data_IF_684730088187
#
_entry.id   IF_684730088187
#
_cell.length_a   1.000
_cell.length_b   1.000
_cell.length_c   1.000
_cell.angle_alpha   90.00
_cell.angle_beta   90.00
_cell.angle_gamma   90.00
#
_symmetry.space_group_name_H-M   'P 1'
#
loop_
_entity.id
_entity.type
_entity.pdbx_description
1 polymer ?
#
# COMPACT_ATOMS: atom_id res chain seq x y z
N UNK A 1 49.09 -26.26 2.21
CA UNK A 1 48.68 -26.24 0.69
C UNK A 1 47.54 -27.27 0.29
N UNK A 2 47.99 -28.52 0.71
CA UNK A 2 46.70 -29.55 0.16
C UNK A 2 45.56 -29.96 0.96
N UNK A 3 45.35 -29.69 2.08
CA UNK A 3 44.34 -29.66 2.85
C UNK A 3 42.93 -28.55 2.47
N UNK A 4 43.31 -27.33 2.20
CA UNK A 4 42.74 -26.45 1.81
C UNK A 4 42.16 -26.78 0.45
N UNK A 5 42.73 -27.45 -0.50
CA UNK A 5 42.22 -27.43 -1.74
C UNK A 5 41.28 -28.60 -1.46
N UNK A 6 41.35 -29.88 -1.28
CA UNK A 6 40.66 -30.83 -0.80
C UNK A 6 39.58 -30.56 -0.26
N UNK A 7 39.28 -29.63 0.95
CA UNK A 7 38.17 -28.85 1.34
C UNK A 7 37.36 -28.44 0.00
N UNK A 8 37.40 -27.16 -0.28
CA UNK A 8 37.20 -26.33 -1.68
C UNK A 8 36.76 -27.62 -2.45
N UNK A 9 37.34 -28.52 -2.83
CA UNK A 9 36.93 -28.98 -3.72
C UNK A 9 35.69 -30.36 -3.54
N UNK A 10 35.45 -30.89 -2.65
CA UNK A 10 34.54 -31.23 -1.50
C UNK A 10 33.17 -30.54 -1.29
N UNK A 11 33.59 -28.98 -0.89
CA UNK A 11 32.36 -28.18 -0.65
C UNK A 11 31.96 -28.27 -2.24
N UNK A 12 32.35 -27.64 -3.10
CA UNK A 12 31.89 -27.82 -4.72
C UNK A 12 31.00 -28.76 -5.49
N UNK A 13 31.69 -29.94 -4.61
CA UNK A 13 31.10 -31.53 -4.80
C UNK A 13 29.62 -31.39 -4.34
N UNK A 14 29.26 -30.94 -2.78
CA UNK A 14 28.41 -30.90 -1.91
C UNK A 14 27.13 -29.91 -2.54
N UNK A 15 27.89 -28.53 -3.15
CA UNK A 15 27.03 -27.41 -3.55
C UNK A 15 26.78 -28.02 -4.87
N UNK A 16 27.00 -28.79 -5.94
CA UNK A 16 26.12 -29.35 -7.12
C UNK A 16 25.13 -30.24 -6.90
N UNK A 17 25.72 -30.93 -6.00
CA UNK A 17 24.61 -31.72 -5.43
C UNK A 17 23.57 -31.31 -4.75
N UNK A 18 23.81 -30.24 -3.88
CA UNK A 18 22.83 -29.45 -3.37
C UNK A 18 21.89 -29.11 -4.64
N UNK A 19 22.52 -28.55 -5.48
CA UNK A 19 21.68 -27.88 -6.61
C UNK A 19 20.57 -28.96 -7.10
N UNK A 20 21.00 -30.03 -7.91
CA UNK A 20 20.76 -31.03 -8.39
C UNK A 20 19.51 -31.41 -7.75
N UNK A 21 19.23 -32.09 -5.98
CA UNK A 21 18.58 -32.10 -5.28
C UNK A 21 17.26 -31.16 -4.94
N UNK A 22 18.02 -29.41 -5.62
CA UNK A 22 16.99 -28.75 -4.91
C UNK A 22 16.37 -29.09 -6.80
N UNK A 23 16.78 -28.97 -7.69
CA UNK A 23 15.89 -29.24 -8.96
C UNK A 23 14.50 -30.58 -8.51
N UNK A 24 15.15 -31.21 -8.48
CA UNK A 24 14.55 -32.89 -7.88
C UNK A 24 13.24 -32.10 -6.97
N UNK A 25 13.13 -31.16 -6.55
CA UNK A 25 12.18 -31.02 -5.37
C UNK A 25 12.89 -31.72 -3.95
N UNK A 26 14.00 -32.38 -3.55
CA UNK A 26 14.47 -32.77 -2.58
C UNK A 26 14.96 -31.82 -1.62
N UNK A 27 13.83 -30.73 -0.69
CA UNK A 27 14.53 -30.17 -0.33
C UNK A 27 15.53 -30.36 0.97
N UNK A 28 14.87 -31.17 2.07
CA UNK A 28 15.81 -31.84 3.20
C UNK A 28 16.77 -32.06 2.62
N UNK A 29 17.57 -32.86 1.54
CA UNK A 29 18.68 -32.87 1.43
C UNK A 29 19.20 -32.35 0.42
N UNK A 30 18.92 -31.44 -0.33
CA UNK A 30 19.31 -29.86 -0.69
C UNK A 30 20.07 -29.37 0.19
N UNK A 31 19.53 -28.86 1.41
CA UNK A 31 19.64 -28.30 2.82
C UNK A 31 21.19 -28.99 3.47
N UNK A 32 21.04 -30.44 3.70
CA UNK A 32 21.87 -31.34 4.21
C UNK A 32 22.92 -30.93 3.55
N UNK A 33 23.35 -31.06 1.93
CA UNK A 33 24.41 -30.50 1.50
C UNK A 33 24.52 -29.50 1.03
N UNK A 34 24.23 -28.17 1.17
CA UNK A 34 24.67 -26.99 1.18
C UNK A 34 25.55 -26.60 2.60
N UNK A 35 24.52 -27.25 3.68
CA UNK A 35 25.21 -27.51 5.10
C UNK A 35 26.55 -27.81 5.09
N UNK A 36 26.54 -29.40 4.79
CA UNK A 36 28.15 -29.60 4.41
C UNK A 36 28.95 -28.96 4.02
N UNK A 37 28.66 -28.64 2.50
CA UNK A 37 29.72 -27.17 1.77
C UNK A 37 29.88 -26.08 2.97
N UNK A 38 29.06 -25.73 3.68
CA UNK A 38 29.39 -24.38 4.22
C UNK A 38 30.09 -24.31 5.45
N UNK A 39 30.24 -26.24 6.10
CA UNK A 39 31.01 -26.60 7.03
C UNK A 39 32.22 -26.77 6.90
N UNK A 40 33.33 -26.99 5.63
CA UNK A 40 34.11 -26.72 4.97
C UNK A 40 34.55 -25.34 4.41
N UNK A 41 33.62 -24.53 4.15
CA UNK A 41 33.50 -23.45 3.58
C UNK A 41 32.35 -21.82 3.91
N UNK A 42 32.67 -21.82 5.07
CA UNK A 42 31.76 -20.98 6.30
C UNK A 42 31.56 -20.08 5.26
N UNK A 43 32.22 -19.40 4.77
CA UNK A 43 32.63 -17.55 4.02
C UNK A 43 31.91 -17.74 2.23
N UNK A 44 31.33 -19.37 2.27
CA UNK A 44 30.63 -19.25 0.84
C UNK A 44 29.10 -18.70 0.45
N UNK A 45 29.31 -17.57 -0.27
CA UNK A 45 28.59 -16.67 -0.25
C UNK A 45 27.70 -17.37 -1.18
N UNK A 46 27.51 -18.39 -2.43
CA UNK A 46 26.91 -18.98 -3.20
C UNK A 46 26.28 -20.02 -2.65
N UNK A 47 26.57 -20.71 -1.63
CA UNK A 47 25.88 -22.15 -0.94
C UNK A 47 24.85 -21.18 -0.10
N UNK A 48 25.36 -19.96 0.71
CA UNK A 48 24.24 -19.43 1.84
C UNK A 48 23.20 -18.46 0.69
N UNK A 49 23.40 -18.42 -0.56
CA UNK A 49 22.44 -18.02 -1.51
C UNK A 49 21.57 -19.43 -1.64
N UNK A 50 22.02 -19.97 -2.55
CA UNK A 50 21.06 -21.75 -2.69
C UNK A 50 20.80 -22.21 -1.68
N UNK A 51 21.10 -21.85 -0.01
CA UNK A 51 20.60 -22.64 0.96
C UNK A 51 18.97 -21.69 1.04
N UNK A 52 19.28 -20.27 1.09
CA UNK A 52 18.39 -19.27 1.23
C UNK A 52 17.33 -19.03 0.26
N UNK A 53 17.91 -19.60 -0.97
CA UNK A 53 16.39 -20.17 -2.31
C UNK A 53 15.62 -21.18 -1.86
N UNK A 54 16.58 -22.39 -1.14
CA UNK A 54 15.47 -23.35 -0.46
C UNK A 54 14.79 -23.38 0.08
N UNK A 55 15.31 -22.68 1.60
CA UNK A 55 14.15 -21.65 2.52
C UNK A 55 13.26 -21.02 2.20
N UNK A 56 13.51 -19.90 0.89
CA UNK A 56 12.16 -19.44 -0.02
C UNK A 56 11.05 -19.90 -0.07
N UNK A 57 11.38 -21.02 -1.26
CA UNK A 57 11.07 -22.34 -1.59
C UNK A 57 9.60 -23.26 -0.32
N UNK A 58 10.13 -23.26 0.52
CA UNK A 58 9.68 -23.91 1.83
C UNK A 58 8.80 -22.64 3.12
N UNK A 59 8.95 -20.98 2.38
CA UNK A 59 8.19 -20.20 3.35
C UNK A 59 9.02 -20.04 4.72
N UNK A 60 10.53 -20.79 4.58
CA UNK A 60 10.67 -20.52 6.30
C UNK A 60 12.09 -19.65 5.87
N UNK A 61 11.38 -18.25 6.63
CA UNK A 61 11.41 -16.92 6.31
C UNK A 61 12.74 -16.63 7.76
N UNK A 62 12.66 -17.23 8.48
CA UNK A 62 13.46 -17.36 9.13
C UNK A 62 14.84 -17.54 9.23
N UNK A 63 14.85 -19.01 8.36
CA UNK A 63 15.98 -18.95 8.15
C UNK A 63 16.91 -18.08 6.68
N UNK A 64 16.30 -17.83 5.58
CA UNK A 64 16.16 -16.95 4.85
C UNK A 64 16.94 -16.09 5.58
N UNK A 65 16.45 -15.18 6.51
CA UNK A 65 17.14 -13.92 7.25
C UNK A 65 18.26 -13.98 7.77
N UNK A 66 18.58 -15.74 8.34
CA UNK A 66 19.71 -15.79 9.05
C UNK A 66 20.98 -15.94 7.92
N UNK A 67 20.13 -17.03 6.92
CA UNK A 67 21.62 -16.94 5.76
C UNK A 67 21.69 -15.74 5.32
N UNK A 68 21.05 -14.67 4.90
CA UNK A 68 21.27 -13.23 4.51
C UNK A 68 22.20 -12.47 5.57
N UNK A 69 22.05 -12.57 6.98
CA UNK A 69 22.84 -12.01 8.12
C UNK A 69 24.41 -12.32 7.88
N UNK A 70 24.65 -13.84 7.57
CA UNK A 70 25.81 -14.26 7.43
C UNK A 70 26.12 -14.05 6.37
N UNK A 71 25.57 -13.96 5.07
CA UNK A 71 26.44 -13.07 3.66
C UNK A 71 26.55 -11.81 3.89
N UNK A 72 26.15 -10.97 4.84
CA UNK A 72 26.54 -9.29 4.81
C UNK A 72 27.45 -9.25 5.73
N UNK A 73 27.44 -10.14 6.93
CA UNK A 73 28.57 -10.31 8.10
C UNK A 73 30.20 -10.35 7.02
N UNK A 74 29.89 -11.24 6.29
CA UNK A 74 31.62 -11.64 5.22
C UNK A 74 31.17 -10.63 4.05
N UNK A 75 30.09 -9.82 3.32
CA UNK A 75 29.86 -8.79 2.38
C UNK A 75 28.99 -8.07 2.40
N UNK A 76 29.32 -6.94 3.54
CA UNK A 76 29.11 -5.93 4.10
C UNK A 76 28.19 -5.04 2.95
N UNK A 77 28.72 -5.28 1.56
CA UNK A 77 28.08 -4.46 0.71
C UNK A 77 27.12 -4.91 -0.57
N UNK A 78 26.83 -6.02 0.14
CA UNK A 78 25.77 -7.19 -0.69
C UNK A 78 24.13 -6.70 -0.58
N UNK A 79 24.36 -5.56 -1.50
CA UNK A 79 22.46 -4.86 -1.46
C UNK A 79 21.83 -6.31 -2.04
N UNK A 80 21.87 -6.86 -2.44
CA UNK A 80 20.52 -7.95 -2.88
C UNK A 80 20.71 -9.21 -1.73
N UNK A 81 21.88 -9.35 -0.79
CA UNK A 81 21.61 -9.82 0.73
C UNK A 81 20.43 -9.00 1.32
N UNK A 82 20.59 -7.63 1.56
CA UNK A 82 19.79 -6.75 1.84
C UNK A 82 18.45 -6.77 1.32
N UNK A 83 18.57 -6.94 0.48
CA UNK A 83 16.82 -6.82 -0.28
C UNK A 83 16.07 -8.27 0.29
N UNK A 84 17.18 -8.87 -0.09
CA UNK A 84 16.27 -10.56 -0.15
C UNK A 84 15.84 -10.60 1.95
N UNK A 85 17.06 -10.17 2.70
CA UNK A 85 16.51 -10.12 4.10
C UNK A 85 15.22 -9.37 4.26
N UNK A 86 14.90 -8.21 3.29
CA UNK A 86 14.55 -6.97 3.36
C UNK A 86 12.56 -7.89 3.39
N UNK A 87 12.40 -8.38 1.88
CA UNK A 87 11.24 -9.64 1.72
C UNK A 87 11.23 -10.35 2.60
N UNK A 88 11.69 -11.08 2.99
CA UNK A 88 11.78 -12.33 4.12
C UNK A 88 11.27 -11.33 5.37
N UNK A 89 11.99 -10.70 5.88
CA UNK A 89 11.48 -10.04 7.08
C UNK A 89 10.01 -9.18 7.13
N UNK A 90 9.35 -8.73 6.12
CA UNK A 90 8.16 -8.42 5.83
C UNK A 90 7.39 -9.77 5.79
N UNK A 91 7.51 -10.30 5.05
CA UNK A 91 7.10 -11.99 5.06
C UNK A 91 6.63 -12.21 6.96
N UNK A 92 7.81 -12.15 7.84
CA UNK A 92 7.40 -12.56 8.94
C UNK A 92 6.63 -11.13 9.76
N UNK A 93 6.12 -10.27 9.40
CA UNK A 93 5.62 -9.29 9.88
C UNK A 93 6.30 -8.06 10.43
N UNK A 94 7.96 -8.19 10.38
CA UNK A 94 9.01 -7.57 10.90
C UNK A 94 9.01 -5.97 10.71
N UNK A 95 8.29 -5.43 10.28
CA UNK A 95 8.27 -4.19 9.34
C UNK A 95 9.22 -3.01 9.84
N UNK A 96 9.98 -2.85 11.24
CA UNK A 96 11.04 -1.83 11.26
C UNK A 96 12.20 -2.49 10.71
N UNK A 97 12.26 -3.37 10.80
CA UNK A 97 13.50 -4.62 10.39
C UNK A 97 14.00 -4.84 8.83
N UNK A 98 12.36 -4.84 8.27
CA UNK A 98 11.86 -4.94 6.98
C UNK A 98 12.67 -3.10 6.16
N UNK A 99 12.01 -2.34 6.96
CA UNK A 99 12.18 -0.59 6.02
C UNK A 99 14.02 -0.83 5.86
N UNK A 100 14.72 -0.85 7.77
CA UNK A 100 15.94 -1.29 7.43
C UNK A 100 16.60 -1.66 6.58
N UNK A 101 16.48 -3.06 6.22
CA UNK A 101 17.33 -3.47 5.14
C UNK A 101 16.72 -3.06 3.79
N UNK A 102 15.76 -2.95 3.29
CA UNK A 102 15.47 -2.47 1.93
C UNK A 102 16.06 -0.23 2.05
N UNK A 103 16.36 0.08 3.35
CA UNK A 103 17.22 1.01 3.05
C UNK A 103 18.59 1.05 2.84
N UNK A 104 19.25 -0.21 3.48
CA UNK A 104 20.43 -0.63 3.54
C UNK A 104 20.85 -0.73 2.09
N UNK A 105 19.47 -1.50 1.43
CA UNK A 105 20.12 -1.89 0.39
C UNK A 105 20.01 -0.80 -1.14
N UNK A 106 19.20 0.15 -0.75
CA UNK A 106 19.59 1.57 -1.78
C UNK A 106 20.24 2.04 -1.44
N UNK A 107 20.94 1.92 -0.28
CA UNK A 107 21.92 3.27 -0.01
C UNK A 107 23.40 2.33 -0.72
N UNK A 108 23.47 0.85 -0.44
CA UNK A 108 24.56 0.07 -1.03
C UNK A 108 24.49 0.79 -2.54
N UNK A 109 23.35 0.59 -3.12
CA UNK A 109 22.93 0.23 -4.81
C UNK A 109 21.84 0.95 -5.16
N UNK A 110 21.38 2.02 -5.65
CA UNK A 110 20.10 2.82 -5.80
C UNK A 110 19.25 2.02 -6.32
N UNK A 111 19.65 1.84 -7.39
CA UNK A 111 19.32 0.93 -8.45
C UNK A 111 18.84 -0.48 -8.34
N UNK A 112 18.95 -1.06 -7.09
CA UNK A 112 18.87 -2.48 -6.68
C UNK A 112 17.29 -2.82 -6.74
N UNK A 113 16.04 -1.82 -6.57
CA UNK A 113 15.13 -2.05 -5.73
C UNK A 113 14.48 -1.63 -7.36
N UNK A 114 13.50 -2.64 -7.68
CA UNK A 114 12.13 -2.63 -8.74
C UNK A 114 10.97 -2.14 -8.26
N UNK A 115 10.07 -1.58 -9.02
CA UNK A 115 8.95 -0.85 -8.80
C UNK A 115 8.13 -1.77 -7.65
N UNK A 116 7.80 -3.20 -7.76
CA UNK A 116 7.68 -3.86 -6.95
C UNK A 116 8.14 -3.43 -5.18
N UNK A 117 9.53 -3.66 -5.21
CA UNK A 117 9.88 -3.31 -3.82
C UNK A 117 9.36 -2.05 -3.48
N UNK A 118 9.68 -0.88 -4.16
CA UNK A 118 9.50 0.58 -3.78
C UNK A 118 8.03 0.18 -3.49
N UNK A 119 7.16 -0.19 -4.03
CA UNK A 119 5.60 -0.92 -3.75
C UNK A 119 5.76 -1.56 -2.12
N UNK A 120 6.32 -2.17 -2.16
CA UNK A 120 6.26 -2.98 -0.90
C UNK A 120 6.69 -2.19 -0.15
N UNK A 121 7.95 -1.19 0.39
CA UNK A 121 8.54 -0.35 0.91
C UNK A 121 7.50 0.79 1.63
N UNK A 122 6.89 1.38 0.40
CA UNK A 122 5.76 2.12 0.73
C UNK A 122 4.29 1.72 1.38
N UNK A 123 4.37 0.29 1.56
CA UNK A 123 3.05 -0.23 1.97
C UNK A 123 3.17 -0.49 3.51
N UNK A 124 4.50 -0.64 3.85
CA UNK A 124 5.81 -0.78 5.12
C UNK A 124 5.37 0.60 6.43
N UNK A 125 6.23 1.17 5.42
CA UNK A 125 6.11 2.76 5.64
C UNK A 125 4.68 3.30 6.09
N UNK A 126 3.46 2.57 5.40
CA UNK A 126 1.97 2.92 6.05
C UNK A 126 1.68 2.21 7.12
N UNK A 127 1.99 0.98 7.24
CA UNK A 127 1.43 -0.31 8.36
C UNK A 127 2.16 0.69 9.44
N UNK A 128 2.70 1.05 9.50
CA UNK A 128 3.84 1.30 11.02
C UNK A 128 2.84 2.63 11.54
N UNK A 129 2.58 1.86 12.38
CA UNK A 129 1.39 2.81 13.61
C UNK A 129 2.46 3.80 14.68
N UNK A 130 3.08 4.75 13.71
CA UNK A 130 3.90 5.35 15.62
C UNK A 130 3.08 6.62 15.44
N UNK A 131 3.04 7.10 16.37
CA UNK A 131 2.48 8.44 17.05
C UNK A 131 3.42 9.72 16.99
N UNK A 132 4.65 9.29 17.07
CA UNK A 132 5.76 10.11 17.18
C UNK A 132 6.33 10.84 15.46
N UNK A 133 6.32 10.13 15.01
CA UNK A 133 7.18 10.59 13.68
C UNK A 133 5.64 10.27 12.09
N UNK A 134 4.60 9.88 12.39
CA UNK A 134 3.24 9.63 11.12
C UNK A 134 3.70 10.12 10.03
N UNK A 135 3.88 11.98 10.39
CA UNK A 135 4.01 12.27 9.31
C UNK A 135 5.02 12.76 8.07
N UNK A 136 6.41 11.99 8.92
CA UNK A 136 7.59 11.67 8.63
C UNK A 136 7.54 10.27 7.57
N UNK A 137 6.93 9.20 8.04
CA UNK A 137 6.42 8.11 7.71
C UNK A 137 5.48 8.37 6.25
N UNK A 138 4.23 8.78 6.48
CA UNK A 138 3.73 8.88 5.49
C UNK A 138 4.53 10.23 4.46
N UNK A 139 5.44 10.72 4.51
CA UNK A 139 6.47 11.61 3.24
C UNK A 139 7.29 9.99 3.06
N UNK A 140 7.78 9.47 3.36
CA UNK A 140 8.50 8.32 3.24
C UNK A 140 7.89 7.74 2.37
N UNK A 141 6.37 7.11 2.59
CA UNK A 141 5.65 6.37 1.87
C UNK A 141 5.35 6.78 0.41
N UNK A 142 4.63 8.10 0.47
CA UNK A 142 4.69 9.19 -0.86
C UNK A 142 5.48 9.08 -1.84
N UNK A 143 6.83 9.37 -1.27
CA UNK A 143 8.37 9.11 -1.92
C UNK A 143 8.29 7.73 -2.41
N UNK A 144 8.44 6.91 -1.72
CA UNK A 144 8.54 5.41 -2.12
C UNK A 144 7.71 4.97 -3.25
N UNK A 145 6.14 5.27 -3.28
CA UNK A 145 4.90 5.22 -4.50
C UNK A 145 5.47 5.77 -5.27
N UNK A 146 5.31 7.25 -5.51
CA UNK A 146 6.56 8.05 -6.84
C UNK A 146 7.36 6.84 -7.38
N UNK A 147 8.10 6.93 -6.56
CA UNK A 147 9.59 6.35 -6.96
C UNK A 147 9.06 4.57 -7.89
N UNK A 148 8.00 3.76 -6.92
CA UNK A 148 6.97 2.84 -7.94
C UNK A 148 6.71 3.26 -9.25
N UNK A 149 5.75 4.19 -9.17
CA UNK A 149 5.18 4.03 -10.55
C UNK A 149 6.10 4.99 -11.62
N UNK A 150 7.29 5.32 -10.90
CA UNK A 150 8.30 6.76 -12.10
C UNK A 150 8.96 5.16 -12.87
N UNK A 151 9.19 4.19 -11.82
CA UNK A 151 9.99 3.34 -12.86
C UNK A 151 9.24 2.27 -13.52
N UNK A 152 7.80 2.32 -13.20
CA UNK A 152 6.75 1.38 -14.19
C UNK A 152 5.15 2.41 -13.96
N UNK A 153 5.40 3.00 -15.16
CA UNK A 153 4.34 4.05 -15.41
C UNK A 153 2.71 3.45 -15.57
N UNK A 154 2.73 2.35 -16.21
CA UNK A 154 1.60 0.74 -16.08
C UNK A 154 1.45 0.15 -14.84
N UNK A 155 2.02 0.60 -13.68
CA UNK A 155 2.24 -0.09 -12.98
C UNK A 155 0.20 -1.07 -12.18
N UNK A 156 -0.23 -1.85 -11.69
CA UNK A 156 -1.19 -2.12 -11.21
C UNK A 156 -1.83 -0.53 -10.71
N UNK A 157 -3.26 -0.77 -10.65
CA UNK A 157 -4.15 1.07 -9.88
C UNK A 157 -3.72 0.54 -8.57
N UNK A 158 -4.04 -0.40 -8.07
CA UNK A 158 -3.79 -0.60 -6.90
C UNK A 158 -2.67 0.82 -5.92
N UNK A 159 -1.19 1.04 -6.52
CA UNK A 159 -0.30 1.59 -6.12
C UNK A 159 -0.53 2.77 -6.30
N UNK A 160 -1.18 3.62 -7.90
CA UNK A 160 -2.01 4.50 -7.73
C UNK A 160 -3.15 5.19 -6.50
N UNK A 161 -3.61 3.84 -6.46
CA UNK A 161 -4.93 4.50 -4.92
C UNK A 161 -3.86 4.46 -3.75
N UNK A 162 -2.96 3.59 -2.85
CA UNK A 162 -2.50 3.79 -2.28
C UNK A 162 -1.49 5.02 -2.00
N UNK A 163 -0.65 5.54 -3.13
CA UNK A 163 -0.16 6.76 -3.16
C UNK A 163 -1.43 8.11 -2.88
N UNK A 164 -2.70 7.94 -3.75
CA UNK A 164 -3.58 8.59 -3.65
C UNK A 164 -3.90 8.85 -1.94
N UNK A 165 -3.99 7.70 -1.78
CA UNK A 165 -4.77 7.38 -0.71
C UNK A 165 -3.93 8.03 1.07
N UNK A 166 -2.47 8.10 1.02
CA UNK A 166 -1.50 8.69 1.80
C UNK A 166 -1.45 10.12 1.10
N UNK A 167 -1.34 10.64 0.26
CA UNK A 167 -1.95 12.32 -0.70
C UNK A 167 -3.19 12.86 0.67
N UNK A 168 -4.01 11.90 0.45
CA UNK A 168 -5.43 12.59 0.73
C UNK A 168 -5.52 13.00 2.45
N UNK A 169 -4.73 12.14 3.08
CA UNK A 169 -4.17 11.46 4.80
C UNK A 169 -3.30 13.01 5.07
N UNK A 170 -2.76 13.46 4.43
CA UNK A 170 -1.58 14.70 4.11
C UNK A 170 -2.04 16.00 4.26
N UNK A 171 -3.48 15.25 3.95
CA UNK A 171 -4.52 16.87 2.92
C UNK A 171 -3.67 17.02 1.67
N UNK A 172 -2.80 17.00 0.73
CA UNK A 172 -2.16 17.23 -0.53
C UNK A 172 -3.22 16.98 -1.48
N UNK A 173 -4.08 17.23 -1.15
CA UNK A 173 -5.93 16.68 -2.74
C UNK A 173 -5.46 16.66 -3.69
N UNK A 174 -4.81 18.34 -4.27
CA UNK A 174 -4.08 17.92 -5.53
C UNK A 174 -3.49 16.98 -6.02
N UNK A 175 -2.56 16.51 -5.73
CA UNK A 175 -1.91 15.56 -5.93
C UNK A 175 -2.27 13.80 -5.70
N UNK A 176 -3.49 13.95 -4.51
CA UNK A 176 -4.35 12.49 -4.58
C UNK A 176 -5.06 12.68 -5.46
N UNK A 177 -5.52 13.70 -6.13
CA UNK A 177 -6.61 14.01 -7.31
C UNK A 177 -6.22 13.60 -8.80
N UNK A 178 -4.73 13.43 -8.96
CA UNK A 178 -3.84 13.37 -10.11
C UNK A 178 -3.49 11.61 -10.06
N UNK A 179 -3.66 11.31 -8.52
CA UNK A 179 -3.20 10.02 -8.31
C UNK A 179 -4.14 9.25 -8.69
N UNK A 180 -5.11 9.53 -8.19
CA UNK A 180 -6.56 8.68 -8.19
C UNK A 180 -7.06 8.36 -9.88
N UNK A 181 -6.99 9.85 -10.51
CA UNK A 181 -7.21 9.76 -11.74
C UNK A 181 -6.31 8.53 -12.59
N UNK A 182 -4.64 8.76 -12.50
CA UNK A 182 -3.71 7.62 -12.88
C UNK A 182 -4.49 6.37 -12.47
N UNK A 183 -5.31 5.84 -11.66
CA UNK A 183 -5.35 4.39 -11.29
C UNK A 183 -6.72 4.24 -11.93
N UNK A 184 -7.87 5.47 -12.41
CA UNK A 184 -8.83 5.14 -13.26
C UNK A 184 -8.17 4.95 -14.86
N UNK A 185 -7.76 5.80 -15.55
CA UNK A 185 -6.87 6.11 -16.52
C UNK A 185 -6.52 4.09 -16.85
N UNK A 186 -5.42 3.20 -16.04
CA UNK A 186 -4.86 2.41 -16.44
C UNK A 186 -6.03 1.27 -16.16
N UNK A 187 -7.43 1.29 -15.23
CA UNK A 187 -8.36 0.81 -14.94
C UNK A 187 -9.49 1.48 -14.70
N UNK A 188 -10.49 1.43 -15.96
CA UNK A 188 -11.94 2.50 -15.85
C UNK A 188 -12.57 1.53 -14.95
N UNK A 189 -12.98 0.84 -14.60
CA UNK A 189 -13.93 -0.81 -13.29
C UNK A 189 -13.41 -0.60 -12.49
N UNK A 190 -12.83 0.15 -11.51
CA UNK A 190 -12.13 0.57 -10.33
C UNK A 190 -13.35 0.44 -9.58
N UNK A 191 -14.77 0.62 -9.50
CA UNK A 191 -15.76 0.77 -9.13
C UNK A 191 -16.32 1.76 -7.70
N UNK A 192 -17.24 2.27 -7.45
CA UNK A 192 -17.54 3.16 -6.63
C UNK A 192 -16.80 3.61 -5.74
N UNK A 193 -16.03 2.61 -5.10
CA UNK A 193 -14.87 3.34 -4.12
C UNK A 193 -14.15 4.24 -4.36
N UNK A 194 -13.72 3.75 -5.49
CA UNK A 194 -12.67 4.75 -6.20
C UNK A 194 -12.88 6.21 -6.32
N UNK A 195 -13.99 6.79 -7.15
CA UNK A 195 -14.85 7.65 -7.22
C UNK A 195 -14.87 8.30 -6.56
N UNK A 196 -15.78 7.55 -5.36
CA UNK A 196 -15.97 8.10 -4.01
C UNK A 196 -14.66 8.99 -3.48
N UNK A 197 -13.57 8.38 -3.05
CA UNK A 197 -12.46 9.06 -2.70
C UNK A 197 -12.21 10.15 -3.80
N UNK A 198 -11.84 10.02 -4.54
CA UNK A 198 -11.84 11.10 -5.52
C UNK A 198 -12.28 12.23 -5.49
N UNK A 199 -13.77 11.96 -5.46
CA UNK A 199 -14.84 13.33 -5.52
C UNK A 199 -14.45 14.03 -4.10
N UNK A 200 -14.34 12.79 -2.83
CA UNK A 200 -13.58 13.63 -1.56
C UNK A 200 -12.64 14.46 -1.57
N UNK A 201 -11.49 14.04 -2.56
CA UNK A 201 -10.35 15.16 -2.29
C UNK A 201 -10.94 16.22 -3.38
N UNK A 202 -11.40 16.17 -4.69
CA UNK A 202 -11.87 17.31 -5.13
C UNK A 202 -12.90 18.06 -4.49
N UNK A 203 -13.81 17.50 -3.50
CA UNK A 203 -14.10 18.48 -2.68
C UNK A 203 -13.93 19.46 -1.75
N UNK A 204 -12.66 18.47 -1.04
CA UNK A 204 -11.74 19.06 -0.24
C UNK A 204 -10.62 20.10 -0.75
N UNK A 205 -10.52 19.92 -1.98
CA UNK A 205 -9.55 21.06 -2.73
C UNK A 205 -10.39 22.48 -3.61
N UNK A 206 -11.46 21.78 -3.17
CA UNK A 206 -13.03 23.30 -3.96
C UNK A 206 -13.24 22.65 -5.70
N UNK A 207 -13.15 21.85 -6.00
CA UNK A 207 -13.11 21.54 -7.31
C UNK A 207 -14.60 20.86 -7.44
N UNK A 208 -15.80 21.77 -6.96
CA UNK A 208 -17.27 21.58 -6.66
C UNK A 208 -17.85 20.83 -8.04
N UNK A 209 -17.14 21.67 -9.27
CA UNK A 209 -18.06 21.12 -10.44
C UNK A 209 -17.31 19.24 -10.68
N UNK A 210 -16.65 19.61 -10.68
CA UNK A 210 -15.63 17.73 -10.52
C UNK A 210 -16.12 17.06 -9.79
N UNK A 211 -16.19 17.19 -8.29
CA UNK A 211 -17.10 16.26 -7.44
C UNK A 211 -17.88 16.54 -7.53
N UNK A 212 -19.16 16.98 -8.04
CA UNK A 212 -20.61 16.93 -8.43
C UNK A 212 -20.70 15.54 -9.62
N UNK A 213 -19.72 15.63 -10.74
CA UNK A 213 -19.67 14.95 -11.60
C UNK A 213 -19.15 13.71 -11.19
N UNK A 214 -18.36 14.08 -10.27
CA UNK A 214 -18.17 12.53 -10.01
C UNK A 214 -18.48 11.48 -9.14
N UNK A 215 -19.36 12.31 -8.46
CA UNK A 215 -20.38 11.64 -7.33
C UNK A 215 -21.14 11.14 -7.87
N UNK A 216 -22.28 11.93 -9.26
CA UNK A 216 -22.74 11.53 -10.30
C UNK A 216 -22.48 9.80 -10.70
N UNK A 217 -21.50 10.15 -11.32
CA UNK A 217 -20.48 8.57 -11.32
C UNK A 217 -20.80 7.59 -10.09
N UNK A 218 -20.62 7.63 -8.91
CA UNK A 218 -20.51 6.69 -7.89
C UNK A 218 -21.80 6.57 -7.91
N UNK A 219 -23.36 7.32 -8.15
CA UNK A 219 -24.47 7.00 -7.84
C UNK A 219 -25.20 6.19 -9.29
N UNK A 220 -24.52 6.26 -10.12
CA UNK A 220 -24.54 5.46 -11.27
C UNK A 220 -23.92 4.13 -11.71
N UNK A 221 -23.24 4.18 -10.46
CA UNK A 221 -22.66 2.66 -10.68
C UNK A 221 -23.03 1.99 -9.24
N UNK A 222 -23.33 2.84 -8.01
CA UNK A 222 -23.88 2.58 -6.86
C UNK A 222 -25.29 3.32 -6.61
N UNK A 223 -26.60 2.98 -7.41
CA UNK A 223 -27.96 3.81 -6.86
C UNK A 223 -28.37 3.64 -5.37
N UNK A 224 -27.66 3.22 -4.62
CA UNK A 224 -28.28 2.66 -3.24
C UNK A 224 -27.09 3.21 -2.51
N UNK A 225 -26.29 4.05 -2.84
CA UNK A 225 -24.92 4.21 -1.78
C UNK A 225 -25.58 5.48 -1.37
N UNK A 226 -26.09 5.72 0.03
CA UNK A 226 -26.18 6.52 1.11
C UNK A 226 -25.11 8.03 1.18
N UNK A 227 -24.05 7.35 1.19
CA UNK A 227 -22.66 8.19 1.38
C UNK A 227 -22.38 9.28 -0.13
N UNK A 228 -22.92 8.99 -1.40
CA UNK A 228 -23.12 9.49 -2.75
C UNK A 228 -23.87 10.52 -2.76
N UNK A 229 -24.92 10.00 -2.23
CA UNK A 229 -26.14 11.48 -2.49
C UNK A 229 -25.68 12.58 -1.31
N UNK A 230 -25.67 12.07 -0.23
CA UNK A 230 -25.18 12.74 1.05
C UNK A 230 -23.81 13.99 0.19
N UNK A 231 -22.88 13.45 -0.40
CA UNK A 231 -21.32 14.13 -0.89
C UNK A 231 -22.16 14.66 -1.49
N UNK A 232 -23.09 14.20 -2.76
CA UNK A 232 -22.78 15.42 -3.88
C UNK A 232 -24.16 16.08 -3.44
N UNK A 233 -25.11 16.31 -2.25
CA UNK A 233 -25.44 17.36 -1.98
C UNK A 233 -24.56 18.44 -1.14
N UNK A 234 -23.60 18.01 -0.26
CA UNK A 234 -22.66 18.67 0.05
C UNK A 234 -21.56 19.74 -1.01
N UNK A 235 -21.63 18.70 -2.21
CA UNK A 235 -21.00 19.54 -3.11
C UNK A 235 -22.10 20.70 -3.82
N UNK A 236 -23.08 20.31 -3.83
CA UNK A 236 -24.10 21.37 -4.37
C UNK A 236 -24.32 22.36 -3.41
N UNK A 237 -24.22 22.19 -2.12
CA UNK A 237 -24.76 23.01 -0.96
C UNK A 237 -23.41 23.88 -0.92
N UNK A 238 -22.20 23.46 -1.09
CA UNK A 238 -20.79 24.58 -1.43
C UNK A 238 -21.31 25.22 -2.72
N UNK A 239 -22.03 24.54 -3.61
CA UNK A 239 -21.74 25.29 -5.29
C UNK A 239 -22.90 26.45 -4.91
N UNK A 240 -23.96 26.57 -3.56
CA UNK A 240 -25.08 26.98 -3.64
C UNK A 240 -26.22 26.97 -4.48
N UNK A 241 -26.11 25.41 -5.12
CA UNK A 241 -27.67 24.93 -5.66
C UNK A 241 -28.22 24.24 -4.70
N UNK A 242 -28.90 25.05 -3.93
CA UNK A 242 -29.61 24.65 -2.56
C UNK A 242 -30.98 23.44 -2.98
N UNK A 243 -31.61 23.71 -4.19
CA UNK A 243 -32.83 23.08 -4.69
C UNK A 243 -31.92 21.34 -4.63
N UNK A 244 -30.99 21.00 -5.61
CA UNK A 244 -30.46 19.90 -6.60
C UNK A 244 -29.72 19.32 -4.90
N UNK A 245 -29.08 20.03 -3.88
CA UNK A 245 -28.35 19.59 -2.37
C UNK A 245 -29.79 18.95 -1.67
N UNK A 246 -31.18 19.48 -1.67
CA UNK A 246 -31.92 19.35 -0.42
C UNK A 246 -32.57 17.51 -1.73
N UNK A 247 -32.72 18.01 -3.17
CA UNK A 247 -32.88 16.74 -3.93
C UNK A 247 -32.11 15.40 -3.52
N UNK A 248 -31.01 15.61 -3.54
CA UNK A 248 -30.07 14.53 -3.19
C UNK A 248 -29.80 14.07 -1.62
N UNK A 249 -30.33 15.33 -0.37
CA UNK A 249 -30.18 15.12 1.04
C UNK A 249 -31.43 13.59 1.11
N UNK A 250 -32.61 13.94 0.49
CA UNK A 250 -33.91 13.40 0.60
C UNK A 250 -33.73 12.26 0.24
N UNK A 251 -33.08 12.11 -0.94
CA UNK A 251 -32.79 10.61 -1.51
C UNK A 251 -31.92 10.22 -0.11
N UNK A 252 -31.09 10.85 0.10
CA UNK A 252 -30.01 9.75 0.98
C UNK A 252 -31.14 9.27 2.43
N UNK A 253 -31.70 10.29 2.76
CA UNK A 253 -33.16 9.81 3.86
C UNK A 253 -33.73 8.63 3.19
N UNK A 254 -33.97 8.96 1.97
CA UNK A 254 -35.19 7.60 1.54
C UNK A 254 -34.40 6.57 1.56
N UNK A 255 -33.35 6.49 1.73
CA UNK A 255 -32.33 4.91 1.26
C UNK A 255 -32.18 5.02 3.01
N UNK A 256 -32.27 5.38 3.73
CA UNK A 256 -31.22 5.33 5.08
C UNK A 256 -32.29 6.27 6.03
N UNK A 257 -33.76 5.93 5.95
CA UNK A 257 -34.34 7.18 7.93
C UNK A 257 -33.98 7.41 8.79
N UNK A 258 -33.07 6.23 9.11
CA UNK A 258 -32.49 6.05 10.83
C UNK A 258 -31.28 6.88 10.73
N UNK A 259 -30.66 7.76 9.75
CA UNK A 259 -29.64 8.29 9.99
C UNK A 259 -29.49 9.95 10.26
N UNK A 260 -29.55 10.20 12.36
CA UNK A 260 -29.85 11.43 12.06
C UNK A 260 -29.06 12.38 11.59
N UNK A 261 -27.44 11.80 11.53
CA UNK A 261 -26.71 12.69 10.28
C UNK A 261 -27.47 14.00 9.50
N UNK A 262 -27.89 13.07 8.13
CA UNK A 262 -28.92 13.47 7.01
C UNK A 262 -29.92 14.26 7.63
N UNK A 263 -30.64 14.72 8.58
CA UNK A 263 -31.60 15.30 8.92
C UNK A 263 -31.16 16.80 9.67
N UNK A 264 -29.64 16.68 10.37
CA UNK A 264 -29.12 17.99 10.88
C UNK A 264 -28.72 18.19 9.56
N UNK A 265 -27.95 17.97 8.14
CA UNK A 265 -27.82 18.71 7.48
C UNK A 265 -28.72 18.94 6.30
N UNK A 266 -30.19 18.81 6.24
CA UNK A 266 -31.31 18.95 5.88
C UNK A 266 -31.55 20.33 6.37
N UNK A 267 -31.37 20.27 7.96
CA UNK A 267 -31.96 21.85 8.88
C UNK A 267 -30.79 22.60 8.77
N UNK A 268 -29.47 22.27 8.41
CA UNK A 268 -28.28 23.31 8.40
C UNK A 268 -28.46 24.46 6.96
N UNK A 269 -29.74 23.24 6.00
CA UNK A 269 -29.54 23.58 4.64
C UNK A 269 -30.72 24.60 4.44
N UNK A 270 -31.75 24.17 5.15
CA UNK A 270 -32.70 24.62 5.59
C UNK A 270 -32.58 26.41 6.67
N UNK A 271 -31.82 26.27 7.35
CA UNK A 271 -31.22 27.57 8.25
C UNK A 271 -30.49 28.49 7.09
N UNK A 272 -29.73 27.87 6.44
CA UNK A 272 -29.00 29.03 5.48
C UNK A 272 -30.28 29.57 4.37
N UNK A 273 -30.71 28.93 3.98
CA UNK A 273 -32.61 29.59 3.11
C UNK A 273 -33.30 30.29 3.57
N UNK A 274 -33.15 30.88 5.13
CA UNK A 274 -33.91 30.77 6.41
C UNK A 274 -35.08 30.66 6.39
N UNK A 275 -35.09 29.72 6.01
CA UNK A 275 -36.76 28.35 6.09
C UNK A 275 -36.80 28.02 7.64
N UNK A 276 -36.50 28.56 8.95
CA UNK A 276 -36.39 28.41 10.26
C UNK A 276 -37.61 27.43 10.73
N UNK A 277 -38.77 27.47 10.19
CA UNK A 277 -39.51 26.37 10.88
C UNK A 277 -39.66 25.11 10.33
N UNK A 278 -38.93 24.76 9.23
CA UNK A 278 -38.82 23.81 8.66
C UNK A 278 -37.32 23.04 9.19
N UNK A 279 -36.11 24.07 9.23
CA UNK A 279 -34.96 23.75 10.07
C UNK A 279 -35.49 22.90 11.14
N UNK A 280 -36.21 23.39 12.46
CA UNK A 280 -36.42 23.58 13.33
C UNK A 280 -37.00 21.91 13.23
N UNK A 281 -37.77 21.35 12.77
CA UNK A 281 -38.68 20.17 12.06
C UNK A 281 -37.99 19.09 11.64
N UNK A 282 -36.84 19.62 10.96
CA UNK A 282 -35.54 18.25 10.84
C UNK A 282 -34.38 18.32 11.70
N UNK A 283 -34.31 19.47 12.74
CA UNK A 283 -33.53 18.93 13.97
C UNK A 283 -34.26 18.26 14.99
N UNK A 284 -35.36 18.36 15.14
CA UNK A 284 -36.34 17.67 15.44
C UNK A 284 -36.79 16.19 15.23
N UNK A 285 -36.49 16.21 14.32
CA UNK A 285 -36.31 14.83 13.97
C UNK A 285 -34.83 14.14 14.11
N UNK A 286 -34.32 14.81 14.00
CA UNK A 286 -32.66 14.28 14.07
C UNK A 286 -32.50 14.01 15.34
N UNK A 287 -33.50 14.64 16.28
CA UNK A 287 -33.31 14.31 18.32
C UNK A 287 -34.07 12.92 18.35
N UNK A 288 -35.39 12.32 17.87
CA UNK A 288 -35.92 11.54 17.80
C UNK A 288 -35.80 10.00 17.47
N UNK A 289 -34.44 10.26 16.75
CA UNK A 289 -34.40 9.17 15.90
C UNK A 289 -32.89 8.30 16.72
#
# INVERSE_FOLDING_TARGET
MSSSFKEVAVAQKNMEMGKQLKEKGSFKEAIAKYNMALKLTPDNIQALNQLASVYEAQENWEEVVKCCRKIVAFQPTNARAYLRQARALKQQNKLYGAIAAFQEAIEIDKDILKAQDYKQLGDLFVQIKSSENQKAQANDAIATYKKAVELKPDFPPQVHISLADTLQKQERFEEAIVSYQKALEVKPDLGAGVYTKLGKAQLKQGQLDQAIATYRKVIELDPSSVAAYQNLGNALQQKSLFNDAINSYQKAIELNPNAPGLYRLMGDLMTKQGRTTEAAQYYQKATSI
#
